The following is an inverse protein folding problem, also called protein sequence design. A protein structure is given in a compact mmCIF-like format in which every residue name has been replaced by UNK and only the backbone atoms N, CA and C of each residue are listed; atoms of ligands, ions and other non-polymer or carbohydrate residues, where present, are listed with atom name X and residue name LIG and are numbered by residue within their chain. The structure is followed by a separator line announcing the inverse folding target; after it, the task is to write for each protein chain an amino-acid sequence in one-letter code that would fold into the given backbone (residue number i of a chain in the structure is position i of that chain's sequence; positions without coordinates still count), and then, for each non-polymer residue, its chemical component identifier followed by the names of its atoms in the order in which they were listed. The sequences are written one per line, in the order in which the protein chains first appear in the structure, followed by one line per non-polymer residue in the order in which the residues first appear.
data_IF_408630324971
#
_entry.id   IF_408630324971
#
_cell.length_a   1.000
_cell.length_b   1.000
_cell.length_c   1.000
_cell.angle_alpha   90.00
_cell.angle_beta   90.00
_cell.angle_gamma   90.00
#
_symmetry.space_group_name_H-M   'P 1'
#
loop_
_entity.id
_entity.type
_entity.pdbx_description
1 polymer ?
#
# COMPACT_ATOMS: atom_id res chain seq x y z
N UNK A 1 12.70 -20.38 -12.06
CA UNK A 1 11.60 -19.06 -12.48
C UNK A 1 12.30 -17.67 -11.95
N UNK A 2 12.88 -17.86 -10.34
CA UNK A 2 13.31 -16.51 -9.76
C UNK A 2 14.00 -16.03 -10.20
N UNK A 3 15.13 -17.11 -11.02
CA UNK A 3 16.48 -16.11 -11.78
C UNK A 3 16.44 -14.92 -12.77
N UNK A 4 14.91 -15.02 -13.55
CA UNK A 4 14.89 -14.37 -14.32
C UNK A 4 14.40 -12.57 -13.75
N UNK A 5 15.23 -11.59 -14.79
CA UNK A 5 15.23 -10.39 -13.72
C UNK A 5 14.04 -9.77 -13.51
N UNK A 6 13.04 -10.20 -14.46
CA UNK A 6 11.62 -9.13 -14.85
C UNK A 6 11.11 -9.81 -13.90
N UNK A 7 11.03 -10.99 -12.99
CA UNK A 7 10.66 -11.38 -11.79
C UNK A 7 11.59 -10.80 -10.58
N UNK A 8 12.73 -10.76 -10.50
CA UNK A 8 13.46 -9.96 -9.51
C UNK A 8 13.09 -8.78 -9.21
N UNK A 9 12.60 -8.27 -10.62
CA UNK A 9 12.86 -6.76 -10.54
C UNK A 9 11.06 -6.24 -9.35
N UNK A 10 10.12 -7.20 -10.02
CA UNK A 10 8.63 -7.00 -9.64
C UNK A 10 8.61 -7.53 -7.82
N UNK A 11 9.61 -8.41 -7.84
CA UNK A 11 9.46 -8.54 -6.02
C UNK A 11 10.39 -7.93 -5.39
N UNK A 12 11.61 -6.98 -6.50
CA UNK A 12 12.37 -5.71 -5.14
C UNK A 12 11.13 -4.79 -5.16
N UNK A 13 10.15 -4.60 -6.56
CA UNK A 13 9.72 -3.54 -6.36
C UNK A 13 8.28 -3.68 -5.37
N UNK A 14 7.52 -4.56 -4.86
CA UNK A 14 7.06 -4.94 -3.91
C UNK A 14 7.31 -4.94 -2.87
N UNK A 15 8.53 -5.24 -2.15
CA UNK A 15 9.75 -5.22 -0.94
C UNK A 15 9.45 -3.90 -0.88
N UNK A 16 10.00 -3.25 -1.63
CA UNK A 16 10.05 -1.55 -1.79
C UNK A 16 8.91 -0.93 -1.77
N UNK A 17 7.98 -0.86 -2.01
CA UNK A 17 6.60 -0.63 -1.91
C UNK A 17 5.70 -0.99 -0.54
N UNK A 18 6.58 -2.47 0.20
CA UNK A 18 5.60 -2.92 1.59
C UNK A 18 6.50 -2.25 2.75
N UNK A 19 7.95 -1.91 2.16
CA UNK A 19 9.08 -1.57 3.38
C UNK A 19 8.22 0.23 3.05
N UNK A 20 8.29 1.37 2.29
CA UNK A 20 7.89 2.16 2.35
C UNK A 20 6.71 2.66 3.03
N UNK A 21 5.67 2.05 2.67
CA UNK A 21 4.47 1.72 3.62
C UNK A 21 4.46 1.40 4.63
N UNK A 22 4.91 0.53 5.44
CA UNK A 22 5.39 0.12 6.93
C UNK A 22 6.18 1.18 7.38
N UNK A 23 6.81 1.83 6.79
CA UNK A 23 7.67 2.90 7.69
C UNK A 23 6.52 4.14 7.65
N UNK A 24 5.78 4.39 6.58
CA UNK A 24 4.53 5.27 6.81
C UNK A 24 3.42 5.01 7.90
N UNK A 25 3.34 3.65 8.15
CA UNK A 25 2.29 3.50 9.13
C UNK A 25 3.22 3.60 10.37
N UNK A 26 4.52 3.27 10.64
CA UNK A 26 5.11 3.54 11.91
C UNK A 26 5.52 5.27 12.34
N UNK A 27 5.14 5.80 11.52
CA UNK A 27 5.48 7.72 11.38
C UNK A 27 3.76 7.85 11.76
N UNK A 28 2.72 7.32 11.34
CA UNK A 28 1.72 7.41 11.52
C UNK A 28 1.18 7.30 13.15
N UNK A 29 1.46 6.25 13.20
CA UNK A 29 1.74 5.31 14.81
C UNK A 29 2.42 6.11 15.89
N UNK A 30 3.65 6.60 15.41
CA UNK A 30 4.31 7.96 16.43
C UNK A 30 3.14 9.07 16.69
N UNK A 31 2.79 9.91 15.21
CA UNK A 31 2.15 10.65 15.53
C UNK A 31 0.71 10.97 16.21
N UNK A 32 -0.01 10.06 16.32
CA UNK A 32 -0.98 9.29 16.78
C UNK A 32 -0.45 9.14 18.35
N UNK A 33 0.66 8.64 18.88
CA UNK A 33 0.61 8.78 19.78
C UNK A 33 1.45 10.15 20.67
N UNK A 34 1.62 10.52 19.95
CA UNK A 34 2.49 12.16 20.25
C UNK A 34 1.18 12.99 20.37
N UNK A 35 0.35 13.57 19.56
CA UNK A 35 -0.57 14.46 19.17
C UNK A 35 -0.18 15.32 18.46
N UNK A 36 0.70 14.52 16.99
CA UNK A 36 1.56 15.86 16.72
C UNK A 36 0.78 16.62 15.39
N UNK A 37 1.37 17.39 15.24
CA UNK A 37 0.15 18.53 14.35
C UNK A 37 0.15 17.92 12.90
N UNK A 38 1.34 17.15 12.84
CA UNK A 38 1.14 16.68 11.62
C UNK A 38 0.39 14.87 11.36
N UNK A 39 -0.24 15.00 11.99
CA UNK A 39 -1.13 13.45 12.30
C UNK A 39 -2.12 13.35 10.94
N UNK A 40 -2.92 14.52 10.42
CA UNK A 40 -3.98 14.06 9.36
C UNK A 40 -2.72 13.70 8.00
N UNK A 41 -1.55 14.27 7.84
CA UNK A 41 -0.94 14.14 6.99
C UNK A 41 -0.12 12.94 7.13
N UNK A 42 0.33 12.19 7.72
CA UNK A 42 0.83 10.50 8.62
C UNK A 42 -0.08 10.11 8.21
N UNK A 43 -1.31 10.33 8.53
CA UNK A 43 -2.34 9.23 8.17
C UNK A 43 -2.78 9.42 6.55
N UNK A 44 -3.18 10.02 6.06
CA UNK A 44 -3.28 9.91 4.81
C UNK A 44 -2.35 9.44 4.43
N UNK A 45 -0.66 9.40 4.55
CA UNK A 45 0.17 9.32 3.55
C UNK A 45 0.66 7.54 4.13
N UNK A 46 0.49 7.05 5.48
CA UNK A 46 0.20 5.70 5.42
C UNK A 46 -0.74 5.00 4.77
N UNK A 47 -2.01 5.37 4.64
CA UNK A 47 -3.47 4.73 3.94
C UNK A 47 -3.13 4.79 2.37
N UNK A 48 -2.59 5.77 1.97
CA UNK A 48 -2.59 5.88 0.56
C UNK A 48 -0.95 4.36 0.23
N UNK A 49 -0.12 4.70 0.66
CA UNK A 49 0.71 4.00 0.56
C UNK A 49 0.61 2.37 0.68
N UNK A 50 -0.46 2.03 1.72
CA UNK A 50 -0.64 0.75 2.15
C UNK A 50 -1.29 0.16 1.22
N UNK A 51 -2.27 1.10 0.65
CA UNK A 51 -3.27 0.68 -0.42
C UNK A 51 -2.63 0.31 -1.65
N UNK A 52 -1.44 0.97 -2.10
CA UNK A 52 -0.86 1.03 -3.35
C UNK A 52 -0.03 -0.16 -2.80
N UNK A 53 0.60 -0.01 -2.05
CA UNK A 53 1.97 -1.40 -1.73
C UNK A 53 0.75 -3.05 -1.84
N UNK A 54 -0.54 -3.07 -1.23
CA UNK A 54 -0.87 -4.32 -1.07
C UNK A 54 -1.69 -4.64 -2.27
N UNK A 55 -1.90 -3.78 -3.04
CA UNK A 55 -2.49 -3.86 -4.07
C UNK A 55 -1.43 -4.40 -5.61
N UNK A 56 -0.39 -3.78 -5.21
CA UNK A 56 0.55 -4.18 -6.20
C UNK A 56 1.52 -5.38 -5.65
N UNK A 57 1.59 -6.24 -4.51
CA UNK A 57 2.22 -6.97 -4.22
C UNK A 57 1.09 -8.37 -4.33
N UNK A 58 -0.39 -7.89 -4.20
CA UNK A 58 -1.28 -8.84 -4.06
C UNK A 58 -1.74 -9.30 -5.98
N UNK A 59 -1.26 -8.44 -6.73
CA UNK A 59 -1.34 -8.64 -8.15
C UNK A 59 -0.03 -9.18 -8.71
N UNK A 60 1.09 -9.30 -8.44
CA UNK A 60 2.20 -9.86 -8.40
C UNK A 60 2.38 -10.88 -8.17
N UNK A 61 1.48 -11.34 -6.97
CA UNK A 61 1.55 -12.78 -6.15
C UNK A 61 0.86 -13.58 -7.52
N UNK A 62 -0.78 -13.05 -7.93
CA UNK A 62 -0.85 -13.80 -8.72
C UNK A 62 -0.02 -14.13 -10.27
N UNK A 63 0.60 -13.18 -10.81
CA UNK A 63 1.09 -12.80 -11.69
C UNK A 63 2.36 -14.02 -11.98
N UNK A 64 3.11 -13.71 -10.72
CA UNK A 64 4.19 -14.62 -10.84
C UNK A 64 4.13 -16.06 -10.88
N UNK A 65 2.99 -16.61 -10.27
CA UNK A 65 2.22 -17.98 -10.19
C UNK A 65 1.92 -18.26 -11.77
N UNK A 66 1.65 -17.04 -12.01
CA UNK A 66 1.35 -18.02 -13.91
C UNK A 66 -0.51 -18.36 -13.54
N UNK A 67 -0.82 -19.40 -14.45
CA UNK A 67 -1.88 -19.62 -14.90
C UNK A 67 -2.57 -20.44 -13.47
N UNK A 68 -1.57 -20.99 -13.02
CA UNK A 68 -1.50 -21.69 -11.54
C UNK A 68 -2.37 -20.62 -10.18
N UNK A 69 -1.45 -19.19 -10.62
CA UNK A 69 -1.62 -18.34 -9.22
C UNK A 69 -3.48 -17.65 -10.05
N UNK A 70 -4.32 -18.19 -10.62
CA UNK A 70 -5.60 -17.73 -10.91
C UNK A 70 -6.39 -18.98 -10.95
N UNK A 71 -5.94 -20.43 -10.45
CA UNK A 71 -6.56 -21.20 -9.83
C UNK A 71 -6.78 -21.63 -8.62
N UNK A 72 -7.26 -22.68 -8.05
CA UNK A 72 -7.68 -23.21 -6.40
C UNK A 72 -6.62 -23.66 -5.76
N UNK A 73 -5.52 -23.86 -6.91
CA UNK A 73 -4.24 -24.98 -6.29
C UNK A 73 -3.40 -23.80 -5.53
N UNK A 74 -3.24 -22.45 -5.28
CA UNK A 74 -2.64 -21.46 -4.61
C UNK A 74 -3.83 -20.33 -4.45
N UNK A 75 -3.79 -19.93 -3.07
CA UNK A 75 -4.30 -18.76 -2.70
C UNK A 75 -4.50 -17.22 -3.14
N UNK A 76 -3.66 -17.12 -4.15
CA UNK A 76 -3.03 -15.61 -4.32
C UNK A 76 -4.30 -14.76 -4.61
N UNK A 77 -5.55 -15.44 -4.84
CA UNK A 77 -6.72 -14.76 -4.72
C UNK A 77 -7.26 -13.75 -3.83
N UNK A 78 -7.10 -14.89 -2.82
CA UNK A 78 -7.18 -14.23 -1.41
C UNK A 78 -6.99 -12.75 -1.31
N UNK A 79 -5.46 -12.67 -1.19
CA UNK A 79 -4.79 -11.54 -1.13
C UNK A 79 -5.43 -10.52 -2.13
N UNK A 80 -5.53 -11.00 -3.41
CA UNK A 80 -5.85 -10.12 -4.22
C UNK A 80 -7.20 -9.27 -4.35
N UNK A 81 -7.76 -10.19 -3.43
CA UNK A 81 -9.47 -9.48 -3.47
C UNK A 81 -9.36 -9.05 -2.03
N UNK A 82 -9.04 -9.35 -1.00
CA UNK A 82 -8.73 -8.97 0.68
C UNK A 82 -7.85 -7.25 0.01
N UNK A 83 -7.12 -7.10 -1.09
CA UNK A 83 -6.78 -5.75 -1.43
C UNK A 83 -7.19 -4.84 -2.39
N UNK A 84 -8.48 -5.31 -2.84
CA UNK A 84 -9.36 -4.87 -3.50
C UNK A 84 -10.37 -4.24 -2.15
N UNK A 85 -10.93 -5.18 -1.07
CA UNK A 85 -11.56 -5.09 -0.12
C UNK A 85 -11.13 -3.59 0.86
N UNK A 86 -10.13 -3.97 1.18
CA UNK A 86 -9.52 -2.85 2.18
C UNK A 86 -8.94 -1.64 1.42
N UNK A 87 -8.69 -1.02 -0.08
CA UNK A 87 -8.57 -0.09 -0.45
C UNK A 87 -10.06 0.92 -0.56
N UNK A 88 -11.13 0.44 0.04
CA UNK A 88 -12.16 1.03 -0.02
C UNK A 88 -12.79 1.22 1.40
N UNK A 89 -12.36 0.10 2.42
CA UNK A 89 -13.40 0.17 3.73
C UNK A 89 -12.83 1.17 4.42
N UNK A 90 -12.17 2.08 4.57
CA UNK A 90 -12.32 3.31 5.46
C UNK A 90 -11.72 4.49 4.34
N UNK A 91 -12.32 4.57 3.29
CA UNK A 91 -12.73 5.67 2.35
C UNK A 91 -11.73 4.73 1.47
N UNK A 92 -12.08 5.68 0.07
CA UNK A 92 -11.27 5.16 -1.21
C UNK A 92 -9.72 5.49 -1.20
N UNK A 93 -8.97 4.95 -2.71
CA UNK A 93 -7.67 5.44 -2.50
C UNK A 93 -7.99 7.48 -3.01
N UNK A 94 -9.28 7.69 -3.49
CA UNK A 94 -8.84 8.99 -3.95
C UNK A 94 -9.10 10.02 -2.68
N UNK A 95 -10.13 9.76 -2.27
CA UNK A 95 -10.66 10.43 -0.88
C UNK A 95 -9.25 10.54 -0.20
N UNK A 96 -8.66 9.80 -0.07
CA UNK A 96 -6.89 9.50 1.28
C UNK A 96 -6.58 10.55 0.19
N UNK A 97 -6.27 10.28 -0.73
CA UNK A 97 -5.07 11.18 -1.45
C UNK A 97 -5.64 12.53 -1.91
N UNK A 98 -6.99 13.33 -1.50
CA UNK A 98 -7.67 14.42 -1.32
C UNK A 98 -7.17 14.59 -0.04
N UNK A 99 -7.33 14.08 0.79
CA UNK A 99 -6.43 14.96 2.33
C UNK A 99 -5.15 14.85 2.42
N UNK A 100 -4.19 13.92 1.59
CA UNK A 100 -2.95 14.04 1.51
C UNK A 100 -2.35 15.35 1.09
N UNK A 101 -3.21 15.51 0.03
CA UNK A 101 -2.89 16.96 -0.69
C UNK A 101 -3.15 18.30 0.52
N UNK A 102 -4.84 18.59 0.59
CA UNK A 102 -5.21 19.23 1.52
C UNK A 102 -4.33 19.01 3.05
N UNK A 103 -3.86 18.54 3.87
CA UNK A 103 -3.05 18.50 4.59
C UNK A 103 -1.19 18.80 4.35
N UNK A 104 -1.16 18.56 3.28
CA UNK A 104 0.10 19.68 2.52
C UNK A 104 0.09 20.31 2.30
N UNK A 105 -1.09 21.52 1.76
CA UNK A 105 -1.41 22.93 1.54
C UNK A 105 -1.43 23.19 3.36
N UNK A 106 -1.98 22.88 3.91
CA UNK A 106 -2.01 23.59 5.43
C UNK A 106 -0.82 22.94 6.11
N UNK A 107 0.26 22.90 5.81
CA UNK A 107 1.52 22.03 6.26
C UNK A 107 2.58 23.53 5.34
N UNK A 108 2.38 24.06 4.54
CA UNK A 108 2.64 25.09 3.37
C UNK A 108 2.50 26.13 3.60
N UNK A 109 1.42 26.71 4.59
CA UNK A 109 0.79 27.57 5.21
C UNK A 109 1.07 28.17 6.42
N UNK A 110 1.59 27.35 6.96
CA UNK A 110 1.57 27.33 8.40
C UNK A 110 3.25 27.58 8.60
#
# INVERSE_FOLDING_TARGET
IASYQAIKHKLANAYIKNTLARSNCYYGAWALNTEAGELPLAAATARVGAIQAYYYASKENVQTHGGMGFTWEFDCQFYYRRAKLLSVNLGSEGFWQDRLIQAVEQSNVA
#
